data_IF_682585485629
#
_entry.id   IF_682585485629
#
_cell.length_a   1.000
_cell.length_b   1.000
_cell.length_c   1.000
_cell.angle_alpha   90.00
_cell.angle_beta   90.00
_cell.angle_gamma   90.00
#
_symmetry.space_group_name_H-M   'P 1'
#
loop_
_entity.id
_entity.type
_entity.pdbx_description
1 polymer ?
#
# COMPACT_ATOMS: atom_id res chain seq x y z
N UNK A 1 1.88 2.15 -3.16
CA UNK A 1 1.29 1.93 -2.12
C UNK A 1 0.60 3.89 -2.08
N UNK A 2 -0.53 4.18 -1.95
CA UNK A 2 -1.37 5.06 -1.79
C UNK A 2 -2.84 4.67 -0.89
N UNK A 3 -2.85 5.29 0.36
CA UNK A 3 -3.71 5.81 1.22
C UNK A 3 -3.88 7.26 1.40
N UNK A 4 -5.24 7.53 2.63
CA UNK A 4 -5.56 8.96 2.88
C UNK A 4 -4.23 9.81 2.79
N UNK A 5 -3.70 9.62 4.23
CA UNK A 5 -2.78 10.49 4.85
C UNK A 5 -0.97 10.21 4.77
N UNK A 6 -0.84 8.70 4.09
CA UNK A 6 0.69 7.89 4.47
C UNK A 6 0.88 8.31 5.88
N UNK A 7 0.58 7.68 6.60
CA UNK A 7 0.61 7.35 7.84
C UNK A 7 0.61 6.26 9.01
N UNK A 8 -0.80 5.62 8.46
CA UNK A 8 -1.40 4.28 8.69
C UNK A 8 -1.16 3.29 7.90
N UNK A 9 -1.96 3.01 6.98
CA UNK A 9 -2.36 1.58 5.95
C UNK A 9 -1.11 1.86 4.89
N UNK A 10 -0.78 2.74 3.67
CA UNK A 10 0.60 2.73 2.63
C UNK A 10 1.51 2.62 3.36
N UNK A 11 1.99 3.44 4.63
CA UNK A 11 3.28 2.50 5.20
C UNK A 11 3.81 1.27 5.56
N UNK A 12 2.43 0.63 6.25
CA UNK A 12 2.62 -0.95 6.25
C UNK A 12 2.64 -1.78 4.63
N UNK A 13 2.21 -1.26 3.73
CA UNK A 13 1.65 -1.82 2.73
C UNK A 13 3.17 -2.24 1.87
N UNK A 14 3.65 -0.74 2.09
CA UNK A 14 4.93 -0.50 1.77
C UNK A 14 6.11 -1.35 2.68
N UNK A 15 6.52 -1.59 3.49
CA UNK A 15 7.23 -2.25 4.48
C UNK A 15 7.11 -3.87 4.48
N UNK A 16 5.70 -4.56 4.14
CA UNK A 16 5.65 -5.78 4.46
C UNK A 16 5.86 -6.22 2.61
N UNK A 17 5.38 -5.71 1.66
CA UNK A 17 5.60 -6.08 0.53
C UNK A 17 6.96 -5.80 -0.13
N UNK A 18 7.88 -4.79 0.40
CA UNK A 18 9.29 -4.56 0.33
C UNK A 18 10.12 -5.76 0.71
N UNK A 19 9.70 -6.03 2.26
CA UNK A 19 9.81 -7.23 2.87
C UNK A 19 10.16 -8.91 2.13
N UNK A 20 8.22 -9.04 1.90
CA UNK A 20 8.39 -10.38 1.05
C UNK A 20 8.84 -10.36 -0.23
N UNK A 21 9.19 -9.37 -1.03
CA UNK A 21 9.80 -9.29 -2.63
C UNK A 21 11.25 -9.34 -2.59
N UNK A 22 11.50 -8.76 -1.62
CA UNK A 22 13.10 -9.33 -1.22
C UNK A 22 13.47 -10.58 -0.80
N UNK A 23 12.57 -11.67 -0.11
CA UNK A 23 12.42 -12.79 0.26
C UNK A 23 11.97 -13.75 -0.76
N UNK A 24 11.62 -13.16 -1.80
CA UNK A 24 11.16 -13.83 -2.89
C UNK A 24 12.27 -13.74 -4.30
N UNK A 25 13.50 -13.05 -3.83
CA UNK A 25 14.38 -12.15 -4.49
C UNK A 25 13.99 -11.45 -6.25
N UNK A 26 12.56 -11.13 -5.49
CA UNK A 26 12.27 -9.86 -6.46
C UNK A 26 12.87 -8.59 -6.16
N UNK A 27 13.50 -7.87 -7.27
CA UNK A 27 14.15 -6.51 -7.31
C UNK A 27 13.31 -5.67 -7.41
N UNK A 28 12.15 -5.43 -6.58
CA UNK A 28 11.08 -4.19 -6.54
C UNK A 28 11.51 -2.84 -5.74
N UNK A 29 11.34 -1.66 -5.99
CA UNK A 29 11.13 -0.80 -4.91
C UNK A 29 9.68 -0.25 -4.95
N UNK A 30 9.34 -0.45 -3.87
CA UNK A 30 8.24 -0.30 -2.97
C UNK A 30 8.04 1.01 -2.17
N UNK A 31 6.98 2.20 -1.96
CA UNK A 31 6.92 3.26 -1.96
C UNK A 31 5.65 3.44 -1.84
N UNK A 32 5.51 4.89 -1.35
CA UNK A 32 4.10 5.09 -0.36
C UNK A 32 3.81 6.55 -0.58
N UNK A 33 2.46 6.68 -0.82
CA UNK A 33 2.29 8.34 -0.87
C UNK A 33 1.01 8.53 -0.19
N UNK A 34 0.96 9.67 -0.39
CA UNK A 34 -0.83 9.85 0.61
C UNK A 34 -1.86 11.06 -0.59
N UNK A 35 -2.96 10.66 -0.67
CA UNK A 35 -4.11 11.40 -1.22
C UNK A 35 -3.90 12.77 -0.61
N UNK A 36 -4.25 13.52 0.56
CA UNK A 36 -3.38 15.04 1.55
C UNK A 36 -2.33 14.75 1.79
N UNK A 37 -1.99 16.33 1.71
CA UNK A 37 -0.67 16.39 2.23
C UNK A 37 -0.78 16.74 3.78
N UNK A 38 -1.58 16.68 4.15
CA UNK A 38 -1.65 16.74 5.97
C UNK A 38 -0.21 16.60 6.33
N UNK A 39 0.30 15.47 6.58
CA UNK A 39 0.91 14.80 7.46
C UNK A 39 2.52 14.74 6.49
N UNK A 40 2.80 15.17 5.29
CA UNK A 40 4.28 15.23 4.82
C UNK A 40 4.85 15.79 5.46
N UNK A 41 6.23 14.87 5.30
CA UNK A 41 7.50 15.19 5.76
C UNK A 41 7.45 14.20 7.54
N UNK A 42 6.14 13.23 8.19
CA UNK A 42 6.22 13.12 9.19
C UNK A 42 6.12 11.28 8.72
N UNK A 43 6.89 10.60 9.92
CA UNK A 43 7.09 9.07 10.32
C UNK A 43 5.72 9.15 10.28
N UNK A 44 5.55 7.43 10.36
CA UNK A 44 4.33 6.53 10.22
C UNK A 44 3.72 6.62 11.81
N UNK A 45 2.58 6.48 11.92
CA UNK A 45 1.88 6.58 13.26
C UNK A 45 2.32 5.49 13.91
N UNK A 46 2.46 5.72 15.25
CA UNK A 46 3.26 5.00 16.17
C UNK A 46 2.69 3.81 16.67
N UNK A 47 1.46 3.84 16.39
CA UNK A 47 0.87 2.16 16.67
C UNK A 47 0.94 1.49 14.97
N UNK A 48 1.01 1.93 13.61
CA UNK A 48 1.70 1.27 12.96
C UNK A 48 2.85 0.83 13.00
N UNK A 49 3.90 1.57 13.37
CA UNK A 49 5.36 1.03 13.57
C UNK A 49 5.62 -0.27 14.78
N UNK A 50 4.59 0.02 15.30
CA UNK A 50 4.41 -0.62 17.08
C UNK A 50 4.08 -2.35 16.25
N UNK A 51 2.86 -2.44 15.63
CA UNK A 51 2.61 -3.79 14.98
C UNK A 51 3.36 -4.27 13.97
N UNK A 52 4.11 -3.61 13.10
CA UNK A 52 5.08 -3.86 12.20
C UNK A 52 6.24 -3.80 12.95
N UNK A 53 6.73 -3.67 13.76
CA UNK A 53 7.61 -4.40 14.90
C UNK A 53 7.42 -5.16 15.37
N UNK A 54 6.30 -5.82 15.73
CA UNK A 54 5.90 -7.10 16.59
C UNK A 54 6.04 -8.43 15.53
N UNK A 55 5.81 -8.08 14.15
CA UNK A 55 5.90 -9.31 12.89
C UNK A 55 7.42 -8.94 12.18
N UNK A 56 8.10 -8.15 12.79
CA UNK A 56 9.25 -7.79 12.34
C UNK A 56 9.83 -7.13 11.05
N UNK A 57 8.86 -6.52 11.03
CA UNK A 57 8.92 -5.14 9.72
C UNK A 57 9.38 -3.85 10.58
N UNK A 58 10.22 -3.19 10.18
CA UNK A 58 10.93 -2.00 10.62
C UNK A 58 10.48 -0.56 9.65
N UNK A 59 9.46 0.13 9.53
CA UNK A 59 8.82 1.10 8.92
C UNK A 59 9.36 2.46 9.35
N UNK A 60 10.00 2.07 10.35
CA UNK A 60 10.32 4.09 11.05
C UNK A 60 11.12 5.14 9.97
N UNK A 61 11.74 4.35 9.28
CA UNK A 61 12.68 5.20 8.24
C UNK A 61 11.51 5.93 7.31
N UNK A 62 10.54 5.19 7.20
CA UNK A 62 9.57 6.29 5.90
C UNK A 62 9.08 7.58 6.42
N UNK A 63 8.90 8.10 5.04
CA UNK A 63 8.67 9.81 5.43
C UNK A 63 7.33 9.96 4.77
N UNK A 64 6.01 10.42 5.31
CA UNK A 64 5.48 10.81 4.38
C UNK A 64 5.20 11.41 3.18
N UNK A 65 4.80 11.64 2.24
CA UNK A 65 4.93 12.65 0.89
C UNK A 65 3.62 12.91 0.44
N UNK A 66 3.15 13.83 -0.41
CA UNK A 66 1.63 13.43 -0.92
C UNK A 66 1.75 12.89 -2.62
N UNK A 67 1.30 12.18 -3.06
CA UNK A 67 1.11 11.73 -4.48
C UNK A 67 0.60 13.02 -5.52
N UNK A 68 1.81 12.52 -6.46
CA UNK A 68 1.58 13.58 -7.70
C UNK A 68 1.61 13.21 -8.56
N UNK A 69 0.63 13.69 -9.39
CA UNK A 69 0.49 13.43 -11.10
C UNK A 69 1.55 12.82 -11.70
N UNK A 70 2.75 13.21 -11.75
CA UNK A 70 3.91 12.50 -12.32
C UNK A 70 4.05 10.94 -11.95
N UNK A 71 3.75 10.55 -10.69
CA UNK A 71 3.61 9.31 -10.05
C UNK A 71 3.22 7.96 -10.96
N UNK A 72 2.27 8.37 -11.54
CA UNK A 72 1.23 7.25 -12.41
C UNK A 72 2.47 7.35 -13.94
N UNK A 73 3.33 8.08 -14.21
CA UNK A 73 4.85 7.56 -15.15
C UNK A 73 5.82 7.10 -14.46
N UNK A 74 5.74 7.04 -13.46
CA UNK A 74 7.04 6.55 -12.30
C UNK A 74 7.25 5.64 -11.76
N UNK A 75 5.86 4.98 -12.05
CA UNK A 75 5.93 3.56 -11.00
C UNK A 75 5.12 2.45 -12.06
N UNK A 76 5.62 1.38 -12.09
CA UNK A 76 5.10 0.42 -13.26
C UNK A 76 3.39 -0.13 -12.77
N UNK A 77 3.20 -0.09 -10.85
CA UNK A 77 1.72 -0.68 -10.62
C UNK A 77 1.61 0.63 -9.18
N UNK A 78 0.30 1.36 -9.20
CA UNK A 78 0.02 1.97 -8.12
C UNK A 78 -1.20 0.96 -7.55
N UNK A 79 -1.11 0.94 -6.20
CA UNK A 79 -2.75 0.39 -5.30
C UNK A 79 -3.37 1.55 -4.59
N UNK A 80 -4.42 1.63 -4.84
CA UNK A 80 -4.93 2.40 -4.07
C UNK A 80 -5.12 1.57 -2.76
N UNK A 81 -5.42 1.94 -1.39
CA UNK A 81 -5.83 1.49 -0.37
C UNK A 81 -7.71 1.20 0.15
N UNK A 82 -8.34 2.35 -0.59
CA UNK A 82 -9.77 2.02 -0.68
C UNK A 82 -10.20 3.17 -1.51
N UNK A 83 -11.81 3.11 -2.00
CA UNK A 83 -12.47 3.58 -3.37
C UNK A 83 -12.24 5.07 -2.83
N UNK A 84 -11.91 5.71 -1.92
CA UNK A 84 -12.01 7.05 -1.19
C UNK A 84 -10.23 7.70 -2.34
N UNK A 85 -9.76 6.55 -1.83
CA UNK A 85 -8.47 7.45 -2.38
C UNK A 85 -8.41 6.80 -3.92
N UNK A 86 -8.89 5.57 -4.29
CA UNK A 86 -9.00 5.89 -5.86
C UNK A 86 -9.34 7.40 -6.51
N UNK A 87 -10.44 7.83 -5.82
CA UNK A 87 -11.28 8.78 -6.79
C UNK A 87 -10.57 9.56 -6.35
N UNK A 88 -9.48 10.19 -5.34
CA UNK A 88 -8.61 11.37 -5.41
C UNK A 88 -7.48 11.03 -6.50
N UNK A 89 -6.98 9.62 -6.67
CA UNK A 89 -6.02 9.48 -7.48
C UNK A 89 -6.65 9.96 -8.91
N UNK A 90 -7.87 9.33 -8.91
CA UNK A 90 -8.22 9.78 -10.10
C UNK A 90 -7.81 11.58 -10.70
N UNK A 91 -8.41 11.93 -9.50
CA UNK A 91 -8.39 13.79 -9.49
C UNK A 91 -7.28 13.82 -9.68
N UNK A 92 -6.33 13.57 -9.02
CA UNK A 92 -4.89 14.25 -8.49
C UNK A 92 -4.03 14.25 -10.48
N UNK A 93 -4.72 12.60 -10.81
CA UNK A 93 -3.76 11.95 -11.88
C UNK A 93 -4.58 13.02 -13.20
N UNK A 94 -5.88 13.24 -13.08
CA UNK A 94 -6.40 14.01 -14.08
C UNK A 94 -5.83 12.80 -15.77
N UNK A 95 -5.94 13.74 -16.69
CA UNK A 95 -5.35 12.92 -18.22
C UNK A 95 -4.23 11.90 -18.08
N UNK A 96 -3.62 12.27 -17.18
CA UNK A 96 -2.33 10.96 -17.12
C UNK A 96 -3.13 9.60 -16.29
N UNK A 97 -3.85 9.84 -15.75
CA UNK A 97 -4.50 8.58 -15.15
C UNK A 97 -4.95 7.19 -16.08
N UNK A 98 -4.08 6.26 -15.54
CA UNK A 98 -3.84 4.88 -16.83
C UNK A 98 -4.62 3.70 -15.95
N UNK A 99 -5.89 2.99 -15.91
CA UNK A 99 -6.13 1.91 -14.91
C UNK A 99 -5.87 0.87 -15.63
N UNK A 100 -4.62 0.71 -16.53
CA UNK A 100 -4.09 -0.65 -16.32
C UNK A 100 -2.95 -0.68 -15.37
N UNK A 101 -2.67 0.65 -14.59
CA UNK A 101 -1.54 1.09 -13.80
C UNK A 101 -1.44 0.56 -12.51
N UNK A 102 -3.18 1.54 -12.23
CA UNK A 102 -3.81 2.06 -11.01
C UNK A 102 -5.24 0.76 -10.62
N UNK A 103 -4.89 -0.33 -9.18
CA UNK A 103 -5.83 -0.87 -8.95
C UNK A 103 -6.30 -0.60 -7.35
N UNK A 104 -7.38 -1.00 -6.89
CA UNK A 104 -7.53 -1.36 -5.55
C UNK A 104 -6.47 -2.41 -4.97
N UNK A 105 -5.84 -2.28 -3.84
CA UNK A 105 -4.99 -2.94 -3.32
C UNK A 105 -5.57 -4.43 -2.97
N UNK A 106 -6.76 -4.81 -2.29
CA UNK A 106 -7.53 -5.61 -2.08
C UNK A 106 -7.92 -6.55 -3.55
N UNK A 107 -7.96 -5.96 -4.68
CA UNK A 107 -8.59 -6.85 -5.57
C UNK A 107 -7.27 -7.80 -5.65
N UNK A 108 -6.06 -7.76 -5.67
CA UNK A 108 -5.35 -8.58 -5.74
C UNK A 108 -5.16 -9.95 -4.42
N UNK A 109 -6.50 -10.20 -3.56
CA UNK A 109 -6.75 -10.84 -2.45
C UNK A 109 -8.33 -11.01 -3.06
N UNK A 110 -8.67 -12.50 -3.90
CA UNK A 110 -9.77 -12.90 -4.07
C UNK A 110 -10.94 -13.28 -2.90
N UNK A 111 -10.04 -12.95 -2.00
CA UNK A 111 -11.48 -14.13 -0.78
C UNK A 111 -11.97 -12.61 -0.06
N UNK A 112 -11.21 -11.11 -0.43
CA UNK A 112 -11.54 -9.78 0.65
C UNK A 112 -12.95 -9.66 -0.01
N UNK A 113 -14.03 -9.69 0.81
CA UNK A 113 -15.46 -9.59 0.53
C UNK A 113 -15.37 -7.59 0.37
N UNK A 114 -14.68 -6.92 1.50
CA UNK A 114 -14.67 -5.83 1.21
C UNK A 114 -13.34 -5.14 0.22
N UNK A 115 -13.48 -4.45 -0.46
CA UNK A 115 -12.25 -4.25 -1.63
C UNK A 115 -11.81 -2.85 -0.30
N UNK A 116 -11.66 -2.09 0.61
CA UNK A 116 -11.36 -1.32 1.22
C UNK A 116 -10.98 -1.42 2.72
N UNK A 117 -9.18 -1.05 2.58
CA UNK A 117 -8.39 -1.44 3.84
C UNK A 117 -9.01 -0.35 4.64
N UNK A 118 -9.69 -0.81 5.58
CA UNK A 118 -10.11 0.01 7.22
C UNK A 118 -9.01 0.88 7.25
N UNK A 119 -9.29 2.47 7.89
CA UNK A 119 -8.64 3.38 8.15
C UNK A 119 -8.51 3.28 9.73
N UNK A 120 -7.37 2.77 10.60
CA UNK A 120 -7.34 2.47 11.54
C UNK A 120 -6.91 4.11 12.83
N UNK A 121 -7.10 5.03 12.04
CA UNK A 121 -7.11 6.04 12.81
C UNK A 121 -7.44 6.68 14.08
N UNK A 122 -8.36 6.43 14.01
CA UNK A 122 -9.69 6.66 15.13
C UNK A 122 -9.80 4.87 16.14
N UNK A 123 -8.62 4.77 15.60
CA UNK A 123 -8.98 3.28 16.19
C UNK A 123 -7.87 2.77 17.35
N UNK A 124 -8.14 2.22 18.22
CA UNK A 124 -6.80 1.62 19.06
C UNK A 124 -5.83 1.00 18.61
N UNK A 125 -4.73 -0.23 19.37
CA UNK A 125 -4.06 -1.08 18.66
C UNK A 125 -4.61 -2.23 18.00
N UNK A 126 -6.02 -2.81 18.17
CA UNK A 126 -6.53 -4.24 17.56
C UNK A 126 -6.53 -3.53 16.62
N UNK A 127 -7.60 -2.35 15.99
CA UNK A 127 -7.61 -2.28 15.01
C UNK A 127 -6.78 -2.15 13.91
N UNK A 128 -5.05 -1.38 14.66
CA UNK A 128 -3.78 -1.88 13.64
C UNK A 128 -3.42 -2.99 13.21
N UNK A 129 -3.96 -4.24 14.24
CA UNK A 129 -3.49 -5.79 14.11
C UNK A 129 -4.26 -6.09 13.41
N UNK A 130 -5.53 -5.67 12.95
CA UNK A 130 -6.92 -6.05 12.56
C UNK A 130 -6.32 -5.84 10.20
N UNK A 131 -5.44 -4.55 10.45
CA UNK A 131 -5.01 -3.85 9.10
C UNK A 131 -4.53 -4.51 8.60
N UNK A 132 -2.99 -5.10 9.84
CA UNK A 132 -1.87 -5.51 9.29
C UNK A 132 -2.49 -6.93 8.46
N UNK A 133 -2.84 -7.46 9.63
CA UNK A 133 -3.31 -9.19 9.09
C UNK A 133 -3.83 -8.92 7.58
N UNK A 134 -4.73 -8.07 7.60
CA UNK A 134 -5.25 -7.75 6.05
C UNK A 134 -4.38 -7.64 5.14
N UNK A 135 -3.52 -6.89 5.11
CA UNK A 135 -2.44 -5.87 4.34
C UNK A 135 -1.29 -7.17 3.52
N UNK A 136 -0.93 -7.69 5.34
CA UNK A 136 -0.21 -8.70 4.98
C UNK A 136 -1.00 -9.88 4.12
N UNK A 137 -1.94 -10.54 4.33
CA UNK A 137 -2.55 -11.38 3.07
C UNK A 137 -2.55 -10.63 1.83
N UNK A 138 -3.01 -9.64 1.26
CA UNK A 138 -2.71 -8.98 0.45
C UNK A 138 -1.58 -8.78 -0.32
N UNK A 139 -0.84 -8.56 0.47
CA UNK A 139 1.05 -8.76 -0.18
C UNK A 139 1.44 -10.24 -0.36
N UNK A 140 1.43 -11.12 0.30
CA UNK A 140 1.27 -12.65 -0.18
C UNK A 140 0.37 -12.92 -1.56
N UNK A 141 -0.68 -12.00 -1.96
CA UNK A 141 -1.29 -12.71 -2.75
C UNK A 141 -0.68 -11.67 -4.57
N UNK A 142 -0.58 -10.80 -3.99
CA UNK A 142 0.41 -10.09 -4.97
C UNK A 142 1.52 -10.53 -5.27
N UNK A 143 2.78 -10.99 -4.48
CA UNK A 143 3.83 -12.86 -5.09
C UNK A 143 3.12 -13.04 -5.29
N UNK A 144 2.04 -13.71 -5.06
CA UNK A 144 1.93 -15.36 -5.81
C UNK A 144 1.30 -14.95 -7.28
N UNK A 145 0.32 -14.07 -7.37
CA UNK A 145 -0.52 -13.62 -8.44
C UNK A 145 1.14 -12.60 -9.60
N UNK A 146 1.59 -12.66 -9.12
CA UNK A 146 3.13 -11.77 -10.11
C UNK A 146 3.93 -13.37 -10.64
N UNK A 147 4.47 -14.05 -9.52
CA UNK A 147 4.74 -15.43 -9.58
C UNK A 147 4.19 -16.16 -10.92
N UNK A 148 2.95 -16.44 -10.10
CA UNK A 148 2.10 -17.25 -11.55
C UNK A 148 1.87 -16.82 -12.91
N UNK A 149 1.99 -15.26 -13.31
CA UNK A 149 1.88 -14.81 -14.22
C UNK A 149 3.22 -14.93 -14.60
N UNK A 150 4.21 -15.06 -14.30
CA UNK A 150 5.59 -15.28 -15.01
C UNK A 150 5.55 -16.37 -14.99
N UNK A 151 5.02 -17.33 -14.34
CA UNK A 151 5.54 -19.11 -15.01
C UNK A 151 4.65 -19.72 -16.62
N UNK A 152 3.54 -18.43 -16.09
CA UNK A 152 2.77 -18.85 -17.52
C UNK A 152 3.43 -18.17 -18.54
N UNK A 153 4.00 -17.07 -18.84
CA UNK A 153 4.97 -16.53 -19.60
C UNK A 153 5.64 -17.16 -20.29
N UNK A 154 6.21 -18.28 -19.34
CA UNK A 154 7.36 -19.17 -20.30
C UNK A 154 6.59 -20.38 -20.63
#
# INVERSE_FOLDING_TARGET
>A
MVCLGNICRSPLAEGILQQKADKAGLHWTVESAGTNGYHTGEAPHHLSQKVARKYGVDISGQVSRKFERYDIAAYDKIYAMADDVMTDIINIAGADFDSEKVDLFLNELRSAENKNVPDPWYGEEEGYNEVYTLIDAACDAIIENYLTTQTEKK
#
